data_IF_274604684054
#
_entry.id   IF_274604684054
#
_cell.length_a   1.000
_cell.length_b   1.000
_cell.length_c   1.000
_cell.angle_alpha   90.00
_cell.angle_beta   90.00
_cell.angle_gamma   90.00
#
_symmetry.space_group_name_H-M   'P 1'
#
loop_
_entity.id
_entity.type
_entity.pdbx_description
1 polymer ?
#
# COMPACT_ATOMS: atom_id res chain seq x y z
N UNK A 1 15.94 -6.72 -13.12
CA UNK A 1 15.07 -5.81 -12.14
C UNK A 1 13.30 -5.33 -12.85
N UNK A 2 13.04 -5.79 -12.20
CA UNK A 2 11.74 -5.37 -12.68
C UNK A 2 10.87 -4.49 -13.07
N UNK A 3 10.42 -3.86 -14.10
CA UNK A 3 9.50 -2.72 -14.73
C UNK A 3 9.32 -1.98 -13.96
N UNK A 4 9.18 -0.38 -14.16
CA UNK A 4 8.21 0.42 -13.34
C UNK A 4 6.19 -0.11 -14.09
N UNK A 5 6.52 -0.52 -15.39
CA UNK A 5 4.87 -1.38 -15.63
C UNK A 5 4.46 -2.33 -14.88
N UNK A 6 5.55 -3.30 -14.46
CA UNK A 6 5.27 -4.33 -13.31
C UNK A 6 5.10 -3.78 -12.33
N UNK A 7 5.25 -2.88 -11.52
CA UNK A 7 5.12 -2.62 -10.32
C UNK A 7 3.97 -1.62 -10.07
N UNK A 8 3.52 -0.52 -11.49
CA UNK A 8 1.91 0.02 -11.37
C UNK A 8 1.05 -1.07 -11.43
N UNK A 9 1.11 -2.10 -11.96
CA UNK A 9 0.27 -3.19 -12.10
C UNK A 9 0.52 -4.08 -10.17
N UNK A 10 1.18 -3.74 -9.93
CA UNK A 10 1.40 -4.38 -8.31
C UNK A 10 0.30 -3.70 -7.19
N UNK A 11 0.59 -2.07 -7.57
CA UNK A 11 -0.35 -1.21 -7.08
C UNK A 11 -1.94 -1.24 -7.71
N UNK A 12 -1.70 -1.41 -8.55
CA UNK A 12 -3.41 -1.90 -9.10
C UNK A 12 -3.97 -2.69 -8.33
N UNK A 13 -3.33 -4.03 -8.46
CA UNK A 13 -3.86 -5.10 -8.10
C UNK A 13 -4.45 -5.05 -6.79
N UNK A 14 -3.48 -4.44 -6.38
CA UNK A 14 -3.16 -4.10 -4.64
C UNK A 14 -4.24 -3.17 -3.95
N UNK A 15 -5.03 -2.03 -4.52
CA UNK A 15 -5.86 -1.58 -4.45
C UNK A 15 -7.07 -2.32 -4.78
N UNK A 16 -6.98 -3.02 -5.81
CA UNK A 16 -8.73 -3.86 -6.01
C UNK A 16 -8.61 -4.64 -4.80
N UNK A 17 -7.71 -5.26 -4.14
CA UNK A 17 -7.56 -6.35 -3.13
C UNK A 17 -7.92 -5.17 -2.19
N UNK A 18 -7.73 -4.24 -1.85
CA UNK A 18 -8.14 -3.46 -0.59
C UNK A 18 -9.69 -3.14 -1.05
N UNK A 19 -9.98 -2.83 -1.87
CA UNK A 19 -11.46 -2.21 -1.86
C UNK A 19 -12.49 -3.32 -1.92
N UNK A 20 -11.72 -4.52 -2.45
CA UNK A 20 -12.60 -5.58 -2.49
C UNK A 20 -13.45 -5.59 -0.63
N UNK A 21 -12.63 -5.35 0.37
CA UNK A 21 -12.87 -5.32 2.04
C UNK A 21 -13.23 -4.42 2.48
N UNK A 22 -12.43 -3.40 1.83
CA UNK A 22 -13.18 -1.75 2.19
C UNK A 22 -14.33 -1.01 2.50
N UNK A 23 -14.77 -1.82 1.16
CA UNK A 23 -16.72 -1.72 0.88
C UNK A 23 -17.44 -2.02 2.18
N UNK A 24 -16.83 -3.11 2.84
CA UNK A 24 -17.73 -2.99 3.93
C UNK A 24 -18.02 -2.26 4.97
N UNK A 25 -16.86 -1.20 5.32
CA UNK A 25 -17.06 -0.31 6.56
C UNK A 25 -16.09 -0.57 7.26
N UNK A 26 -15.89 0.70 8.04
CA UNK A 26 -14.90 0.42 9.41
C UNK A 26 -15.25 0.18 10.52
N UNK A 27 -16.81 -0.13 10.49
CA UNK A 27 -16.90 -1.36 11.99
C UNK A 27 -16.32 -2.78 11.52
N UNK A 28 -16.31 -3.22 10.26
CA UNK A 28 -16.65 -4.37 9.70
C UNK A 28 -14.54 -4.23 9.96
N UNK A 29 -14.19 -3.72 9.68
CA UNK A 29 -12.65 -3.34 9.51
C UNK A 29 -12.09 -3.53 11.06
N UNK A 30 -12.48 -3.11 12.21
CA UNK A 30 -12.10 -2.68 12.96
C UNK A 30 -12.43 -3.96 13.93
N UNK A 31 -13.40 -4.92 13.86
CA UNK A 31 -14.19 -6.22 14.39
C UNK A 31 -13.54 -7.20 13.81
N UNK A 32 -12.71 -6.99 12.45
CA UNK A 32 -12.00 -8.20 11.80
C UNK A 32 -10.83 -8.42 11.48
N UNK A 33 -10.01 -9.06 11.90
CA UNK A 33 -8.40 -8.86 12.00
C UNK A 33 -8.15 -9.94 11.12
N UNK A 34 -8.57 -10.17 10.31
CA UNK A 34 -7.89 -10.90 8.66
C UNK A 34 -8.60 -9.94 7.62
N UNK A 35 -9.36 -8.98 8.06
CA UNK A 35 -9.88 -7.81 6.64
C UNK A 35 -8.93 -6.36 7.35
N UNK A 36 -8.20 -6.22 8.35
CA UNK A 36 -6.84 -5.92 8.80
C UNK A 36 -5.96 -6.02 8.51
N UNK A 37 -5.41 -7.40 8.58
CA UNK A 37 -4.29 -7.73 8.30
C UNK A 37 -4.22 -7.89 6.73
N UNK A 38 -5.17 -8.21 5.95
CA UNK A 38 -5.71 -8.13 4.58
C UNK A 38 -4.93 -6.52 3.99
N UNK A 39 -5.68 -5.85 4.51
CA UNK A 39 -5.78 -4.56 3.74
C UNK A 39 -4.32 -3.88 4.06
N UNK A 40 -3.57 -4.08 5.11
CA UNK A 40 -2.63 -3.44 5.85
C UNK A 40 -1.51 -4.14 4.64
N UNK A 41 -1.27 -5.18 4.36
CA UNK A 41 -0.53 -6.42 3.93
C UNK A 41 -0.57 -5.32 2.32
N UNK A 42 -1.59 -5.35 1.62
CA UNK A 42 -1.67 -4.33 0.36
C UNK A 42 -1.48 -3.26 0.60
N UNK A 43 -1.55 -2.77 1.40
CA UNK A 43 -1.08 -1.43 1.69
C UNK A 43 0.67 -1.32 1.55
N UNK A 44 1.04 -2.35 2.53
CA UNK A 44 2.69 -2.46 2.11
C UNK A 44 3.12 -2.89 0.86
N UNK A 45 1.93 -3.11 -0.12
CA UNK A 45 2.60 -3.50 -1.52
C UNK A 45 2.46 -2.80 -1.78
N UNK A 46 1.61 -1.63 -1.79
CA UNK A 46 1.69 -0.01 -2.74
C UNK A 46 2.81 0.91 -1.99
N UNK A 47 3.23 0.68 -0.94
CA UNK A 47 4.62 1.25 -0.77
C UNK A 47 6.16 0.80 -1.15
N UNK A 48 6.19 -0.59 -0.75
CA UNK A 48 7.18 -1.18 -1.32
C UNK A 48 7.58 -0.87 -2.80
N UNK A 49 6.38 -0.88 -3.91
CA UNK A 49 6.33 -0.62 -5.40
C UNK A 49 6.46 0.71 -5.53
N UNK A 50 6.26 1.76 -5.40
CA UNK A 50 6.32 3.12 -4.94
C UNK A 50 7.71 3.70 -4.77
N UNK A 51 8.43 2.63 -3.70
CA UNK A 51 9.79 3.44 -3.51
C UNK A 51 10.51 2.79 -4.11
N UNK A 52 9.88 1.31 -4.74
CA UNK A 52 10.85 0.88 -6.10
C UNK A 52 11.12 1.47 -7.26
N UNK A 53 10.05 2.40 -7.64
CA UNK A 53 10.11 2.61 -9.17
C UNK A 53 10.96 4.07 -9.03
N UNK A 54 11.51 3.91 -10.74
CA UNK A 54 12.90 4.75 -11.25
C UNK A 54 12.59 6.51 -11.04
N UNK A 55 13.53 6.63 -10.83
CA UNK A 55 13.59 8.13 -11.13
C UNK A 55 13.27 9.23 -12.38
N UNK A 56 13.15 8.46 -13.58
CA UNK A 56 12.87 9.04 -14.62
C UNK A 56 10.81 8.81 -14.56
N UNK A 57 10.71 7.57 -13.63
CA UNK A 57 9.00 7.42 -14.11
C UNK A 57 8.60 8.58 -12.81
N UNK A 58 9.27 8.39 -11.81
CA UNK A 58 8.77 9.62 -10.54
C UNK A 58 8.69 10.98 -11.14
N UNK A 59 9.40 11.28 -11.86
CA UNK A 59 9.42 12.46 -12.15
C UNK A 59 8.78 13.14 -13.44
N UNK A 60 8.22 11.76 -13.97
CA UNK A 60 6.98 12.26 -14.92
C UNK A 60 5.86 12.13 -14.71
N UNK A 61 5.54 11.56 -13.21
CA UNK A 61 4.45 11.61 -12.64
C UNK A 61 4.35 12.18 -11.83
N UNK A 62 4.94 13.74 -11.49
CA UNK A 62 5.10 15.08 -10.19
C UNK A 62 3.86 14.96 -9.82
N UNK A 63 2.21 14.64 -10.10
CA UNK A 63 1.09 14.79 -9.93
C UNK A 63 0.95 13.76 -8.48
N UNK A 64 1.70 12.81 -8.37
CA UNK A 64 1.68 11.05 -7.55
C UNK A 64 2.38 11.38 -6.34
N UNK A 65 2.20 11.30 -5.27
CA UNK A 65 2.92 11.80 -4.02
C UNK A 65 3.84 10.48 -3.68
N UNK A 66 4.87 9.99 -4.27
CA UNK A 66 5.76 8.60 -4.36
C UNK A 66 5.93 8.94 -3.25
N UNK A 67 6.70 9.60 -2.93
CA UNK A 67 7.60 9.88 -1.38
C UNK A 67 6.53 9.51 -0.46
N UNK A 68 5.58 10.27 -0.09
CA UNK A 68 4.60 10.15 1.10
C UNK A 68 3.56 8.23 1.07
N UNK A 69 4.04 7.96 -0.10
CA UNK A 69 3.22 6.41 -0.11
C UNK A 69 4.15 5.51 -0.30
N UNK A 70 5.44 5.66 -0.32
CA UNK A 70 6.56 5.02 0.12
C UNK A 70 6.72 5.11 2.19
N UNK A 71 6.98 6.19 2.16
CA UNK A 71 6.88 6.41 3.56
C UNK A 71 5.85 5.83 4.59
N UNK A 72 4.73 5.74 4.14
CA UNK A 72 3.21 5.16 5.16
C UNK A 72 3.53 3.67 5.25
N UNK A 73 4.22 2.92 4.59
CA UNK A 73 4.59 1.15 4.90
C UNK A 73 5.73 1.39 6.42
N UNK A 74 6.76 2.98 6.72
CA UNK A 74 7.28 2.87 7.59
C UNK A 74 6.26 2.90 9.34
N UNK A 75 4.94 3.63 8.32
CA UNK A 75 3.99 4.06 9.53
C UNK A 75 2.99 3.12 10.07
N UNK A 76 2.51 2.12 8.27
CA UNK A 76 2.26 0.56 9.08
C UNK A 76 2.78 -0.13 9.94
N UNK A 77 4.19 -0.37 9.89
CA UNK A 77 5.26 -1.08 10.19
C UNK A 77 5.30 -0.60 11.46
N UNK A 78 5.75 0.19 11.56
CA UNK A 78 6.04 1.42 13.08
C UNK A 78 4.81 1.40 14.11
N UNK A 79 3.77 1.91 13.67
CA UNK A 79 2.44 2.26 14.93
C UNK A 79 1.54 0.67 14.54
N UNK A 80 1.11 0.07 13.66
CA UNK A 80 0.45 -1.07 13.64
C UNK A 80 0.86 -2.43 14.33
N UNK A 81 1.89 -2.92 13.88
CA UNK A 81 2.76 -3.49 14.38
C UNK A 81 3.56 -3.80 15.30
N UNK A 82 4.06 -2.69 15.45
CA UNK A 82 4.84 -2.83 17.04
C UNK A 82 3.96 -2.68 18.30
N UNK A 83 2.32 -1.97 18.02
CA UNK A 83 1.39 -2.14 19.22
C UNK A 83 0.59 -3.06 19.41
N UNK A 84 0.77 -4.07 18.59
CA UNK A 84 -0.16 -5.23 18.37
C UNK A 84 0.72 -6.29 18.88
N UNK A 85 1.96 -6.68 18.91
CA UNK A 85 2.72 -7.29 19.61
C UNK A 85 3.21 -7.45 21.42
#
# INVERSE_FOLDING_TARGET
MRKDGERVQDIQEAILRIEKYSIRGKNVFLQDELIQTWILHHLQIIGEASRAMSEDFVNSHPEIEWLDIADFRNVIVHEYFQKTL
#
